data_IF_077810800812
#
_entry.id   IF_077810800812
#
_cell.length_a   1.000
_cell.length_b   1.000
_cell.length_c   1.000
_cell.angle_alpha   90.00
_cell.angle_beta   90.00
_cell.angle_gamma   90.00
#
_symmetry.space_group_name_H-M   'P 1'
#
loop_
_entity.id
_entity.type
_entity.pdbx_description
1 polymer ?
#
# COMPACT_ATOMS: atom_id res chain seq x y z
N UNK A 1 11.89 7.73 15.15
CA UNK A 1 11.00 7.42 14.27
C UNK A 1 10.59 8.15 13.27
N UNK A 2 10.68 8.60 12.06
CA UNK A 2 10.36 8.98 11.33
C UNK A 2 9.77 8.70 9.88
N UNK A 3 10.02 7.49 9.30
CA UNK A 3 10.23 6.43 8.08
C UNK A 3 9.32 5.34 8.67
N UNK A 4 8.62 5.01 7.66
CA UNK A 4 8.10 3.66 7.26
C UNK A 4 9.03 2.59 7.80
N UNK A 5 9.84 2.40 7.21
CA UNK A 5 11.12 1.47 7.54
C UNK A 5 11.72 1.45 8.42
N UNK A 6 11.72 2.56 9.89
CA UNK A 6 12.25 3.03 10.72
C UNK A 6 11.30 1.95 11.98
N UNK A 7 9.78 2.55 11.62
CA UNK A 7 8.83 1.79 12.31
C UNK A 7 9.38 -0.08 12.15
N UNK A 8 9.20 -0.62 10.79
CA UNK A 8 9.31 -1.92 10.28
C UNK A 8 10.44 -2.45 11.30
N UNK A 9 11.49 -1.50 11.33
CA UNK A 9 13.18 -1.95 11.72
C UNK A 9 12.83 -2.31 13.37
N UNK A 10 12.04 -1.54 13.85
CA UNK A 10 11.68 -1.52 15.19
C UNK A 10 10.99 -2.67 15.50
N UNK A 11 10.20 -3.23 14.81
CA UNK A 11 9.52 -4.87 14.94
C UNK A 11 10.23 -5.55 14.96
N UNK A 12 11.40 -5.66 14.08
CA UNK A 12 12.33 -6.76 14.12
C UNK A 12 13.57 -6.56 14.88
N UNK A 13 13.93 -5.62 15.40
CA UNK A 13 15.33 -5.82 15.76
C UNK A 13 15.52 -4.64 17.05
N UNK A 14 14.66 -3.82 17.23
CA UNK A 14 14.37 -2.74 18.49
C UNK A 14 13.44 -3.13 19.51
N UNK A 15 12.06 -3.56 18.86
CA UNK A 15 11.44 -4.31 19.30
C UNK A 15 10.85 -3.39 20.70
N UNK A 16 10.85 -2.21 20.54
CA UNK A 16 10.37 -1.16 21.62
C UNK A 16 8.71 -1.15 21.51
N UNK A 17 7.83 -1.14 22.31
CA UNK A 17 6.35 -1.34 22.84
C UNK A 17 6.03 0.16 22.33
N UNK A 18 4.49 0.02 21.95
CA UNK A 18 4.07 1.52 21.61
C UNK A 18 4.04 2.44 23.02
N UNK A 19 3.92 2.37 24.47
CA UNK A 19 4.40 3.06 25.76
C UNK A 19 5.45 3.46 25.43
N UNK A 20 6.43 2.59 24.94
CA UNK A 20 7.95 3.20 24.85
C UNK A 20 8.20 4.28 23.56
N UNK A 21 7.12 4.54 22.60
CA UNK A 21 7.53 5.91 21.94
C UNK A 21 6.79 7.30 22.31
N UNK A 22 7.67 8.01 22.01
CA UNK A 22 7.60 9.29 22.31
C UNK A 22 5.89 9.50 21.45
N UNK A 23 5.41 11.12 21.83
CA UNK A 23 4.20 11.62 21.33
C UNK A 23 4.57 11.91 19.61
N UNK A 24 5.82 12.47 18.95
CA UNK A 24 5.81 12.65 17.81
C UNK A 24 5.85 11.26 17.39
N UNK A 25 6.64 10.27 17.63
CA UNK A 25 6.75 8.50 17.15
C UNK A 25 5.46 8.30 16.87
N UNK A 26 4.57 8.65 18.19
CA UNK A 26 3.23 7.88 18.13
C UNK A 26 2.23 8.54 17.11
N UNK A 27 2.05 9.84 17.02
CA UNK A 27 1.63 10.87 15.92
C UNK A 27 2.23 10.47 14.50
N UNK A 28 3.17 10.10 14.30
CA UNK A 28 3.85 9.95 12.85
C UNK A 28 3.37 8.13 12.17
N UNK A 29 3.21 7.20 13.02
CA UNK A 29 2.95 6.13 12.26
C UNK A 29 1.67 6.25 11.87
N UNK A 30 1.16 5.38 10.92
CA UNK A 30 1.08 5.37 10.08
C UNK A 30 0.36 3.87 9.96
N UNK A 31 -0.41 3.24 9.91
CA UNK A 31 -1.08 1.75 10.10
C UNK A 31 -0.63 1.10 8.50
N UNK A 32 -1.29 2.17 7.80
CA UNK A 32 -1.99 1.92 6.37
C UNK A 32 -0.72 2.06 5.60
N UNK A 33 0.29 2.61 5.38
CA UNK A 33 1.42 2.60 5.07
C UNK A 33 2.26 1.74 5.53
N UNK A 34 2.60 1.57 6.94
CA UNK A 34 3.45 0.17 7.05
C UNK A 34 2.84 -1.36 6.38
N UNK A 35 1.22 -1.61 6.54
CA UNK A 35 1.07 -2.60 6.21
C UNK A 35 1.28 -2.78 4.60
N UNK A 36 1.44 -2.02 4.05
CA UNK A 36 1.55 -1.73 2.49
C UNK A 36 3.15 -2.32 1.82
N UNK A 37 4.00 -1.61 3.15
CA UNK A 37 5.32 -1.97 2.67
C UNK A 37 5.58 -2.91 3.26
N UNK A 38 4.84 -3.96 4.23
CA UNK A 38 4.82 -5.42 4.56
C UNK A 38 4.32 -6.32 3.68
N UNK A 39 3.49 -6.01 3.01
CA UNK A 39 2.98 -7.10 1.69
C UNK A 39 3.79 -6.90 0.35
N UNK A 40 4.77 -6.20 0.57
CA UNK A 40 5.99 -6.40 -0.45
C UNK A 40 6.70 -7.82 -0.22
N UNK A 41 6.70 -7.72 1.23
CA UNK A 41 7.74 -9.36 1.40
C UNK A 41 6.55 -10.77 0.97
N UNK A 42 6.95 -11.60 0.53
CA UNK A 42 6.37 -12.88 0.23
C UNK A 42 5.78 -13.53 1.44
N UNK A 43 7.34 -13.71 2.31
CA UNK A 43 6.41 -14.10 3.75
C UNK A 43 5.65 -13.92 4.04
N UNK A 44 5.43 -11.99 4.29
CA UNK A 44 4.29 -11.88 5.28
C UNK A 44 2.80 -11.56 4.33
N UNK A 45 2.52 -11.71 3.24
CA UNK A 45 1.90 -11.46 2.65
C UNK A 45 -0.11 -11.93 3.06
N UNK A 46 0.36 -13.14 3.92
CA UNK A 46 -1.09 -13.92 4.29
C UNK A 46 -1.33 -12.81 5.76
N UNK A 47 -0.25 -12.67 6.41
CA UNK A 47 -0.38 -11.92 7.77
C UNK A 47 -1.07 -10.01 7.23
N UNK A 48 -0.46 -9.72 5.92
CA UNK A 48 -1.06 -8.47 5.45
C UNK A 48 -2.05 -8.86 5.19
N UNK A 49 -2.77 -9.80 4.58
CA UNK A 49 -4.16 -10.02 4.15
C UNK A 49 -4.93 -10.03 5.46
N UNK A 50 -4.36 -11.01 6.36
CA UNK A 50 -5.16 -10.72 7.66
C UNK A 50 -5.37 -9.31 8.64
N UNK A 51 -4.60 -8.26 8.18
CA UNK A 51 -4.83 -7.19 8.68
C UNK A 51 -5.89 -6.75 8.03
N UNK A 52 -5.81 -6.64 7.01
CA UNK A 52 -6.89 -5.19 5.75
C UNK A 52 -8.29 -6.39 5.91
N UNK A 53 -8.54 -7.72 6.43
CA UNK A 53 -9.55 -7.84 6.64
C UNK A 53 -10.10 -8.37 8.32
N UNK A 54 -9.05 -7.80 8.79
CA UNK A 54 -9.50 -7.47 10.38
C UNK A 54 -10.30 -6.29 10.34
N UNK A 55 -11.62 -5.84 11.25
CA UNK A 55 -12.14 -5.04 10.87
C UNK A 55 -11.32 -3.88 12.23
N UNK A 56 -11.40 -2.63 11.64
CA UNK A 56 -10.78 -2.07 12.88
C UNK A 56 -9.33 -1.89 13.34
N UNK A 57 -8.77 -2.59 13.02
CA UNK A 57 -7.13 -3.21 12.72
C UNK A 57 -6.57 -1.58 12.63
N UNK A 58 -6.40 -1.72 10.83
CA UNK A 58 -5.73 -0.41 10.74
C UNK A 58 -5.78 1.01 10.67
N UNK A 59 -7.45 0.92 11.94
CA UNK A 59 -7.35 2.30 12.00
C UNK A 59 -7.06 2.59 13.41
N UNK A 60 -6.70 1.69 14.19
CA UNK A 60 -6.15 1.53 15.64
C UNK A 60 -4.70 1.88 15.85
N UNK A 61 -4.05 2.72 15.75
CA UNK A 61 -2.71 3.23 15.84
C UNK A 61 -1.85 2.23 16.79
N UNK A 62 -2.28 2.36 17.98
CA UNK A 62 -2.03 1.14 19.27
C UNK A 62 -1.93 -0.57 18.93
N UNK A 63 -3.33 -0.41 18.44
CA UNK A 63 -3.65 -2.28 18.37
C UNK A 63 -2.95 -2.87 17.14
N UNK A 64 -2.85 -1.90 15.76
CA UNK A 64 -1.73 -2.58 14.90
C UNK A 64 0.13 -2.14 15.34
N UNK A 65 0.10 -1.78 16.17
CA UNK A 65 1.89 -2.04 16.32
C UNK A 65 1.85 -2.80 17.22
N UNK A 66 0.54 -3.21 18.23
CA UNK A 66 1.07 -4.38 19.04
C UNK A 66 1.08 -5.16 18.40
N UNK A 67 0.14 -5.22 17.22
CA UNK A 67 -0.27 -6.86 16.07
C UNK A 67 1.54 -7.10 15.62
N UNK A 68 1.62 -5.90 15.05
CA UNK A 68 3.31 -6.20 14.19
C UNK A 68 3.71 -6.46 15.29
N UNK A 69 4.15 -6.17 16.53
CA UNK A 69 5.46 -7.12 17.37
C UNK A 69 5.12 -8.00 17.65
N UNK A 70 3.77 -8.89 17.83
CA UNK A 70 3.84 -10.04 18.10
C UNK A 70 3.99 -11.10 16.28
N UNK A 71 3.49 -10.58 14.94
CA UNK A 71 3.33 -11.33 14.14
C UNK A 71 5.00 -11.23 13.29
N UNK A 72 5.50 -10.59 13.68
CA UNK A 72 6.87 -10.08 13.41
C UNK A 72 7.91 -10.82 14.06
N UNK A 73 8.49 -11.83 13.21
CA UNK A 73 9.62 -12.57 14.32
C UNK A 73 11.02 -11.47 14.61
N UNK A 74 11.27 -11.28 15.71
CA UNK A 74 12.50 -10.60 15.96
C UNK A 74 13.88 -11.09 15.28
N UNK A 75 14.85 -10.52 14.57
CA UNK A 75 15.84 -10.50 14.15
C UNK A 75 16.01 -11.51 13.23
N UNK A 76 14.36 -11.76 12.58
CA UNK A 76 14.52 -12.36 10.83
C UNK A 76 14.67 -11.38 9.64
N UNK A 77 15.56 -11.88 8.94
CA UNK A 77 16.23 -11.33 7.34
C UNK A 77 14.53 -11.19 6.90
N UNK A 78 13.94 -9.79 6.71
CA UNK A 78 12.49 -9.87 5.75
C UNK A 78 13.18 -9.15 4.51
N UNK A 79 12.59 -9.84 3.40
CA UNK A 79 13.04 -8.93 1.98
C UNK A 79 12.36 -7.98 1.36
N UNK A 80 11.99 -6.84 1.55
CA UNK A 80 10.79 -6.31 0.78
C UNK A 80 11.17 -5.68 -0.88
N UNK A 81 10.40 -6.50 -1.84
CA UNK A 81 10.79 -6.02 -2.95
C UNK A 81 10.52 -4.84 -3.53
N UNK A 82 11.09 -3.73 -4.11
CA UNK A 82 11.65 -2.69 -4.11
C UNK A 82 10.54 -2.64 -5.62
N UNK A 83 10.61 -3.66 -6.08
CA UNK A 83 9.65 -3.31 -7.57
C UNK A 83 8.79 -3.63 -7.26
N UNK A 84 7.88 -4.88 -6.47
CA UNK A 84 6.23 -4.73 -6.18
C UNK A 84 5.60 -3.72 -5.53
N UNK A 85 6.94 -2.28 -4.86
CA UNK A 85 6.51 -1.42 -3.82
C UNK A 85 6.32 -0.47 -5.32
N UNK A 86 6.97 -0.43 -5.98
CA UNK A 86 7.02 0.87 -7.10
C UNK A 86 5.82 0.34 -7.83
N UNK A 87 5.28 -1.00 -8.24
CA UNK A 87 4.55 -1.26 -8.69
C UNK A 87 2.95 -1.11 -8.51
N UNK A 88 3.07 -1.17 -6.85
CA UNK A 88 1.65 -0.68 -6.27
C UNK A 88 1.62 0.74 -6.16
N UNK A 89 2.77 1.64 -6.28
CA UNK A 89 2.44 2.86 -5.91
C UNK A 89 1.89 3.38 -7.63
N UNK A 90 2.46 2.62 -8.58
CA UNK A 90 1.95 3.08 -10.30
C UNK A 90 0.66 2.65 -10.13
N UNK A 91 0.02 1.46 -9.70
CA UNK A 91 -1.58 1.35 -10.03
C UNK A 91 -2.49 2.09 -8.96
N UNK A 92 -2.02 2.48 -7.88
CA UNK A 92 -3.00 3.44 -6.75
C UNK A 92 -3.11 4.67 -8.15
N UNK A 93 -1.64 5.05 -7.94
CA UNK A 93 -1.59 6.57 -9.01
C UNK A 93 -2.35 6.58 -10.18
N UNK A 94 -2.30 5.20 -11.24
CA UNK A 94 -3.25 5.47 -12.66
C UNK A 94 -4.70 5.10 -12.11
N UNK A 95 -5.07 4.45 -10.92
CA UNK A 95 -5.99 4.61 -10.61
C UNK A 95 -7.01 5.97 -10.27
N UNK A 96 -6.16 6.36 -9.53
CA UNK A 96 -6.72 8.22 -9.56
C UNK A 96 -7.07 8.68 -10.77
N UNK A 97 -5.98 8.38 -11.77
CA UNK A 97 -6.21 9.14 -13.14
C UNK A 97 -7.31 8.91 -13.81
N UNK A 98 -7.15 7.19 -13.77
CA UNK A 98 -8.41 6.90 -14.80
C UNK A 98 -9.85 7.54 -14.10
N UNK A 99 -10.01 7.37 -12.85
CA UNK A 99 -11.26 7.41 -12.39
C UNK A 99 -11.32 8.95 -12.41
N UNK A 100 -10.16 10.23 -12.17
CA UNK A 100 -10.57 11.55 -12.85
C UNK A 100 -11.15 11.72 -14.09
N UNK A 101 -10.25 10.89 -15.34
CA UNK A 101 -10.10 11.46 -16.52
C UNK A 101 -12.17 10.69 -17.06
N UNK A 102 -11.97 9.82 -16.47
CA UNK A 102 -13.85 9.01 -16.83
C UNK A 102 -15.03 9.23 -15.90
N UNK A 103 -14.92 10.19 -14.63
CA UNK A 103 -15.62 10.65 -13.80
C UNK A 103 -16.37 9.13 -13.22
N UNK A 104 -15.42 8.38 -12.83
CA UNK A 104 -16.00 6.67 -12.45
C UNK A 104 -15.38 6.54 -10.83
N UNK A 105 -15.94 5.78 -10.41
CA UNK A 105 -15.54 5.29 -9.14
C UNK A 105 -14.09 4.48 -9.08
N UNK A 106 -13.71 4.52 -8.04
CA UNK A 106 -12.32 3.64 -7.90
C UNK A 106 -12.59 2.56 -8.39
N UNK A 107 -13.33 1.42 -7.91
CA UNK A 107 -14.07 0.16 -8.35
C UNK A 107 -13.70 0.32 -9.81
N UNK A 108 -14.50 1.08 -10.54
CA UNK A 108 -14.50 0.87 -12.02
C UNK A 108 -13.68 1.17 -12.53
N UNK A 109 -12.45 2.36 -12.13
CA UNK A 109 -10.76 2.51 -13.03
C UNK A 109 -10.11 1.41 -12.51
N UNK A 110 -10.23 0.51 -11.23
CA UNK A 110 -9.52 -0.50 -11.46
C UNK A 110 -9.81 -1.42 -12.36
N UNK A 111 -11.52 -2.11 -12.88
CA UNK A 111 -11.57 -2.84 -13.45
C UNK A 111 -11.34 -2.33 -15.02
N UNK A 112 -11.38 -0.80 -15.40
CA UNK A 112 -10.84 -0.61 -16.67
C UNK A 112 -8.98 -1.29 -17.00
N UNK A 113 -8.79 -0.33 -15.87
CA UNK A 113 -6.82 -1.05 -15.65
C UNK A 113 -6.60 -2.19 -15.97
N UNK A 114 -7.50 -3.17 -15.46
CA UNK A 114 -7.68 -4.77 -15.70
C UNK A 114 -7.30 -4.84 -17.10
N UNK A 115 -8.67 -4.82 -17.32
CA UNK A 115 -9.65 -4.72 -18.86
C UNK A 115 -7.81 -4.44 -19.65
N UNK A 116 -7.78 -3.25 -19.73
CA UNK A 116 -6.59 -2.85 -20.93
C UNK A 116 -4.94 -3.16 -20.41
N UNK A 117 -4.74 -3.95 -19.46
CA UNK A 117 -3.35 -3.79 -18.69
C UNK A 117 -2.76 -2.85 -18.25
N UNK A 118 -2.14 -3.53 -17.26
CA UNK A 118 -1.57 -2.18 -15.96
C UNK A 118 -0.26 -1.64 -17.05
N UNK A 119 0.70 -2.55 -17.58
CA UNK A 119 1.71 -2.15 -18.19
C UNK A 119 1.38 -0.85 -19.62
N UNK A 120 0.22 -1.49 -19.85
CA UNK A 120 0.25 -0.91 -21.17
C UNK A 120 0.21 1.02 -21.38
N UNK A 121 -0.77 0.80 -19.91
CA UNK A 121 -1.45 2.01 -19.74
C UNK A 121 -0.51 3.37 -18.68
N UNK A 122 0.68 2.42 -17.86
CA UNK A 122 1.75 3.16 -17.16
C UNK A 122 2.92 3.97 -18.82
N UNK A 123 3.19 3.47 -18.95
CA UNK A 123 3.84 3.82 -20.51
C UNK A 123 3.39 5.08 -20.73
N UNK A 124 1.99 5.14 -20.84
CA UNK A 124 0.98 6.40 -21.60
C UNK A 124 1.61 7.91 -20.81
N UNK A 125 1.63 9.25 -20.96
CA UNK A 125 1.28 9.95 -20.63
C UNK A 125 0.34 10.49 -20.47
N UNK A 126 -0.15 11.61 -19.65
CA UNK A 126 -1.40 12.18 -18.92
C UNK A 126 -2.74 12.45 -20.67
N UNK A 127 -1.58 12.76 -21.39
CA UNK A 127 -2.53 12.76 -22.76
C UNK A 127 -2.77 11.60 -23.66
N UNK A 128 -2.00 10.90 -23.56
CA UNK A 128 -2.03 9.77 -24.45
C UNK A 128 -3.29 9.02 -23.54
N UNK A 129 -2.95 8.83 -22.62
CA UNK A 129 -4.02 8.01 -21.59
C UNK A 129 -5.71 8.70 -21.48
N UNK A 130 -5.73 9.89 -21.81
CA UNK A 130 -7.05 10.41 -21.81
C UNK A 130 -7.54 10.01 -23.32
N UNK A 131 -6.79 10.38 -24.21
CA UNK A 131 -7.19 9.70 -25.33
C UNK A 131 -7.12 8.74 -26.14
N UNK A 132 -6.77 7.61 -25.06
CA UNK A 132 -6.83 6.52 -25.15
C UNK A 132 -8.28 5.70 -24.60
N UNK A 133 -8.36 6.27 -23.23
CA UNK A 133 -9.97 6.21 -22.44
C UNK A 133 -11.14 6.60 -23.14
N UNK A 134 -10.63 8.01 -23.99
CA UNK A 134 -11.91 8.19 -24.78
C UNK A 134 -12.20 7.81 -25.85
N UNK A 135 -11.64 7.04 -26.59
CA UNK A 135 -11.80 6.16 -27.99
C UNK A 135 -12.87 5.03 -27.53
N UNK A 136 -12.03 4.73 -26.40
CA UNK A 136 -12.84 3.62 -25.45
C UNK A 136 -14.05 3.86 -25.33
N UNK A 137 -14.71 4.83 -24.81
CA UNK A 137 -15.78 5.88 -24.64
C UNK A 137 -16.68 5.63 -25.55
N UNK A 138 -16.37 6.44 -26.49
CA UNK A 138 -17.08 6.17 -28.09
C UNK A 138 -17.17 5.24 -28.65
N UNK A 139 -17.05 4.24 -28.28
CA UNK A 139 -16.65 2.44 -29.24
C UNK A 139 -18.40 2.27 -28.36
N UNK A 140 -18.39 2.76 -27.08
CA UNK A 140 -19.83 2.14 -26.43
C UNK A 140 -21.00 2.90 -26.80
#
# INVERSE_FOLDING_TARGET
>A
MKTTQEYIDNFIYERRTWNELDEDEKKNFNPYLVNKVLGCCDDLVQIVASADNSKGLLSNKELYFAWCLEQLVPGHNYFFDRKVMQAKCDFEELKKKVSKIMEIGTKDAELVIKSKGLENLTKLDDTELARALKVEVVQL
#
